data_IF_826027878167
#
_entry.id   IF_826027878167
#
_cell.length_a   1.000
_cell.length_b   1.000
_cell.length_c   1.000
_cell.angle_alpha   90.00
_cell.angle_beta   90.00
_cell.angle_gamma   90.00
#
_symmetry.space_group_name_H-M   'P 1'
#
loop_
_entity.id
_entity.type
_entity.pdbx_description
1 polymer ?
#
# COMPACT_ATOMS: atom_id res chain seq x y z
N UNK A 1 9.70 5.43 -9.12
CA UNK A 1 8.54 4.78 -8.37
C UNK A 1 7.31 4.08 -9.73
N UNK A 2 6.93 2.80 -9.80
CA UNK A 2 5.96 2.99 -10.85
C UNK A 2 5.77 1.40 -11.30
N UNK A 3 5.00 0.60 -11.88
CA UNK A 3 5.03 -0.51 -12.61
C UNK A 3 5.91 -0.48 -13.56
N UNK A 4 6.88 -1.23 -14.49
CA UNK A 4 8.01 -1.35 -15.41
C UNK A 4 9.45 -0.95 -15.11
N UNK A 5 9.85 -0.37 -13.93
CA UNK A 5 10.89 0.04 -13.19
C UNK A 5 11.28 -1.42 -13.02
N UNK A 6 12.96 -1.82 -13.40
CA UNK A 6 13.61 -2.51 -12.79
C UNK A 6 13.91 -2.43 -10.85
N UNK A 7 13.55 -3.61 -10.28
CA UNK A 7 14.60 -4.02 -9.03
C UNK A 7 15.08 -2.92 -8.37
N UNK A 8 15.19 -1.78 -7.55
CA UNK A 8 16.44 -1.33 -7.55
C UNK A 8 17.65 -2.02 -6.84
N UNK A 9 17.29 -3.21 -6.96
CA UNK A 9 18.37 -4.23 -6.62
C UNK A 9 18.35 -5.63 -7.54
N UNK A 10 19.51 -5.45 -8.25
CA UNK A 10 19.53 -6.39 -9.24
C UNK A 10 19.76 -7.66 -8.61
N UNK A 11 20.26 -7.66 -7.50
CA UNK A 11 20.85 -8.96 -7.07
C UNK A 11 19.78 -10.24 -6.57
N UNK A 12 20.09 -11.17 -7.52
CA UNK A 12 18.71 -11.59 -7.25
C UNK A 12 18.23 -12.24 -5.73
N UNK A 13 19.61 -12.91 -5.38
CA UNK A 13 19.45 -13.47 -4.31
C UNK A 13 18.83 -12.82 -2.96
N UNK A 14 19.42 -11.94 -3.15
CA UNK A 14 18.92 -10.55 -1.98
C UNK A 14 17.20 -10.30 -2.55
N UNK A 15 17.07 -10.25 -3.54
CA UNK A 15 15.47 -9.76 -3.49
C UNK A 15 14.56 -11.22 -2.95
N UNK A 16 15.52 -12.40 -3.78
CA UNK A 16 14.55 -13.34 -2.76
C UNK A 16 14.43 -13.80 -1.42
N UNK A 17 15.81 -13.36 -0.71
CA UNK A 17 15.92 -13.33 0.61
C UNK A 17 14.68 -12.41 1.13
N UNK A 18 14.74 -11.54 1.04
CA UNK A 18 13.86 -10.20 1.70
C UNK A 18 12.59 -10.93 1.13
N UNK A 19 11.64 -11.15 -0.31
CA UNK A 19 10.94 -11.10 -0.18
C UNK A 19 10.15 -12.49 0.63
N UNK A 20 11.01 -13.50 0.74
CA UNK A 20 10.71 -14.79 1.75
C UNK A 20 10.21 -14.24 2.87
N UNK A 21 11.26 -13.47 3.96
CA UNK A 21 11.05 -12.60 5.30
C UNK A 21 9.72 -12.08 4.76
N UNK A 22 8.99 -11.50 3.86
CA UNK A 22 8.21 -10.46 3.93
C UNK A 22 7.10 -11.22 3.75
N UNK A 23 7.15 -12.76 3.45
CA UNK A 23 5.90 -13.34 3.28
C UNK A 23 5.53 -14.57 4.87
N UNK A 24 7.12 -14.77 5.12
CA UNK A 24 6.80 -15.24 6.48
C UNK A 24 6.45 -14.64 7.69
N UNK A 25 6.50 -13.28 7.16
CA UNK A 25 5.82 -12.26 7.98
C UNK A 25 4.15 -12.46 7.63
N UNK A 26 3.49 -12.48 6.68
CA UNK A 26 2.66 -12.63 5.94
C UNK A 26 1.34 -13.47 6.20
N UNK A 27 2.26 -14.80 6.11
CA UNK A 27 1.36 -15.77 6.39
C UNK A 27 1.38 -15.92 8.12
N UNK A 28 2.20 -14.94 8.66
CA UNK A 28 1.56 -14.88 10.75
C UNK A 28 0.77 -13.31 10.67
N UNK A 29 0.08 -13.18 9.66
CA UNK A 29 -1.01 -11.64 9.34
C UNK A 29 -0.11 -10.12 10.33
N UNK A 30 1.35 -10.33 9.90
CA UNK A 30 1.96 -9.52 10.42
C UNK A 30 2.55 -8.46 9.64
N UNK A 31 1.14 -7.45 9.04
CA UNK A 31 1.38 -6.81 8.07
C UNK A 31 2.31 -5.63 8.30
N UNK A 32 2.53 -5.31 9.57
CA UNK A 32 3.53 -4.12 10.28
C UNK A 32 4.61 -4.64 9.40
N UNK A 33 5.43 -5.81 9.92
CA UNK A 33 6.68 -6.37 9.19
C UNK A 33 7.00 -6.89 8.17
N UNK A 34 5.92 -7.58 7.80
CA UNK A 34 6.07 -7.30 5.93
C UNK A 34 6.49 -6.74 5.56
N UNK A 35 5.57 -5.51 5.41
CA UNK A 35 6.01 -3.76 4.96
C UNK A 35 7.34 -3.69 5.47
N UNK A 36 7.39 -3.10 6.42
CA UNK A 36 8.92 -2.61 6.97
C UNK A 36 9.78 -3.36 6.50
N UNK A 37 9.86 -4.58 6.63
CA UNK A 37 11.10 -5.33 5.70
C UNK A 37 11.73 -5.01 4.41
N UNK A 38 10.41 -4.77 3.43
CA UNK A 38 10.49 -4.70 2.63
C UNK A 38 11.18 -2.51 2.16
N UNK A 39 10.38 -1.76 3.14
CA UNK A 39 10.92 -0.46 2.82
C UNK A 39 12.09 -0.28 3.52
N UNK A 40 13.07 -1.55 4.02
CA UNK A 40 14.42 -1.35 3.97
C UNK A 40 15.21 -1.71 3.16
N UNK A 41 14.46 -1.84 2.07
CA UNK A 41 15.28 -2.27 0.62
C UNK A 41 15.64 -0.88 0.27
N UNK A 42 16.61 -0.71 -0.11
CA UNK A 42 16.97 0.60 -0.54
C UNK A 42 16.32 0.93 -1.91
N UNK A 43 15.95 2.03 -2.18
CA UNK A 43 14.87 1.90 -3.48
C UNK A 43 13.57 1.67 -3.48
N UNK A 44 13.48 0.73 -2.62
CA UNK A 44 12.16 0.29 -2.35
C UNK A 44 11.33 1.21 -1.25
N UNK A 45 9.89 1.66 -1.75
CA UNK A 45 8.96 2.63 -1.21
C UNK A 45 7.87 2.07 -1.14
N UNK A 46 6.97 2.64 -0.72
CA UNK A 46 5.68 2.38 0.35
C UNK A 46 4.52 1.64 -0.61
N UNK A 47 4.22 2.20 -1.87
CA UNK A 47 3.97 2.14 -3.19
C UNK A 47 4.30 0.47 -3.82
N UNK A 48 6.00 0.13 -4.05
CA UNK A 48 6.34 -0.96 -4.47
C UNK A 48 6.47 -2.21 -3.11
N UNK A 49 6.34 -1.81 -1.98
CA UNK A 49 6.42 -2.76 -0.71
C UNK A 49 5.01 -3.14 -0.84
N UNK A 50 3.79 -2.17 -0.84
CA UNK A 50 2.51 -2.57 -1.14
C UNK A 50 1.76 -3.24 -2.11
N UNK A 51 2.78 -3.16 -3.33
CA UNK A 51 2.46 -4.05 -4.63
C UNK A 51 2.86 -5.79 -4.31
N UNK A 52 3.92 -5.55 -3.86
CA UNK A 52 4.63 -6.95 -3.42
C UNK A 52 3.68 -7.45 -2.61
N UNK A 53 3.32 -7.02 -0.98
CA UNK A 53 2.19 -7.77 -0.26
C UNK A 53 1.03 -7.65 -0.90
N UNK A 54 0.41 -6.66 -1.38
CA UNK A 54 -0.92 -6.52 -1.92
C UNK A 54 -1.69 -7.30 -3.29
N UNK A 55 -0.97 -7.66 -3.74
CA UNK A 55 -0.83 -8.54 -5.10
C UNK A 55 -1.35 -10.14 -4.35
N UNK A 56 -0.51 -10.58 -3.26
CA UNK A 56 -0.42 -11.97 -2.75
C UNK A 56 -1.85 -12.24 -2.32
N UNK A 57 -2.43 -11.38 -1.71
CA UNK A 57 -3.89 -11.42 -1.37
C UNK A 57 -4.76 -10.05 -1.73
N UNK A 58 -5.91 -10.08 -2.91
CA UNK A 58 -6.42 -9.53 -3.19
C UNK A 58 -7.94 -9.12 -2.48
N UNK A 59 -8.16 -9.97 -1.31
CA UNK A 59 -9.61 -10.04 -0.35
C UNK A 59 -9.13 -9.53 0.53
N UNK A 60 -7.88 -9.13 1.16
CA UNK A 60 -7.83 -8.34 2.12
C UNK A 60 -6.37 -7.57 2.33
N UNK A 61 -5.58 -7.40 1.09
CA UNK A 61 -4.87 -6.43 1.15
C UNK A 61 -4.62 -5.17 -0.23
N UNK A 62 -4.57 -4.07 -0.27
CA UNK A 62 -4.22 -3.37 -1.11
C UNK A 62 -2.82 -2.80 -1.55
N UNK A 63 -3.10 -1.87 -2.85
CA UNK A 63 -1.50 -1.77 -3.66
C UNK A 63 -2.06 0.25 -3.23
N UNK A 64 -1.18 0.72 -2.56
CA UNK A 64 -0.73 1.96 -1.97
C UNK A 64 0.28 2.76 -3.09
N UNK A 65 -1.12 2.88 -3.67
CA UNK A 65 -0.06 3.71 -5.10
C UNK A 65 -0.57 5.39 -4.67
N UNK A 66 -0.03 6.25 -5.03
CA UNK A 66 -0.39 7.97 -5.53
C UNK A 66 -1.16 8.25 -5.40
N UNK A 67 -1.89 7.48 -6.45
CA UNK A 67 -3.26 8.11 -6.70
C UNK A 67 -4.30 7.19 -6.12
N UNK A 68 -4.22 6.07 -5.34
CA UNK A 68 -4.98 5.93 -4.19
C UNK A 68 -4.61 7.42 -3.33
N UNK A 69 -3.86 7.19 -2.60
CA UNK A 69 -3.51 8.16 -1.83
C UNK A 69 -4.25 9.56 -1.66
N UNK A 70 -3.83 10.03 -3.20
CA UNK A 70 -4.98 11.12 -3.67
C UNK A 70 -5.84 11.00 -3.81
N UNK A 71 -6.77 10.13 -4.13
CA UNK A 71 -8.44 9.97 -4.17
C UNK A 71 -8.75 10.12 -2.83
N UNK A 72 -7.74 9.77 -1.97
CA UNK A 72 -8.17 9.79 0.05
C UNK A 72 -8.18 10.85 0.86
N UNK A 73 -7.37 12.39 -0.25
CA UNK A 73 -6.66 13.37 0.50
C UNK A 73 -7.64 14.18 1.04
N UNK A 74 -8.80 14.24 0.77
CA UNK A 74 -10.12 14.59 1.56
C UNK A 74 -10.20 14.30 2.89
N UNK A 75 -10.01 12.72 2.94
CA UNK A 75 -10.64 12.33 4.00
C UNK A 75 -9.49 12.47 5.29
N UNK A 76 -10.28 13.26 6.03
CA UNK A 76 -9.47 13.86 7.34
C UNK A 76 -9.96 13.58 8.70
N UNK A 77 -9.71 13.93 9.67
CA UNK A 77 -9.96 13.51 11.27
C UNK A 77 -8.93 14.87 11.52
N UNK A 78 -10.11 15.81 12.14
CA UNK A 78 -9.28 16.93 13.18
C UNK A 78 -8.62 17.59 12.36
N UNK A 79 -8.85 18.13 10.86
CA UNK A 79 -8.07 18.54 10.07
C UNK A 79 -6.39 18.04 9.49
N UNK A 80 -6.42 17.09 9.89
CA UNK A 80 -5.54 15.83 9.05
C UNK A 80 -5.78 14.70 8.50
N UNK A 81 -4.90 14.61 7.37
CA UNK A 81 -5.38 13.89 6.59
C UNK A 81 -5.33 11.82 7.35
N UNK A 82 -5.70 11.41 6.92
CA UNK A 82 -6.21 9.97 7.75
C UNK A 82 -4.97 9.02 7.17
N UNK A 83 -4.52 8.97 5.28
CA UNK A 83 -3.50 8.70 4.84
C UNK A 83 -2.63 9.85 3.98
N UNK A 84 -1.66 9.18 4.49
CA UNK A 84 -0.49 10.27 3.87
C UNK A 84 -0.40 9.35 2.36
N UNK A 85 0.03 10.76 1.11
CA UNK A 85 -0.25 10.37 -0.02
C UNK A 85 1.57 10.18 -0.80
N UNK A 86 2.25 8.45 -1.11
CA UNK A 86 2.81 8.57 -1.40
C UNK A 86 3.48 8.91 -2.58
N UNK A 87 5.01 9.33 -2.87
CA UNK A 87 5.60 10.29 -4.10
C UNK A 87 5.69 9.30 -5.39
N UNK A 88 5.27 10.06 -6.16
CA UNK A 88 5.05 9.01 -7.71
C UNK A 88 5.73 10.01 -8.52
N UNK A 89 6.10 9.32 -9.64
CA UNK A 89 6.63 10.64 -11.09
C UNK A 89 6.29 12.08 -11.19
N UNK A 90 4.87 12.02 -10.84
CA UNK A 90 4.13 13.41 -11.45
C UNK A 90 3.59 13.98 -10.49
N UNK A 91 3.52 13.82 -9.14
CA UNK A 91 2.75 14.03 -7.91
C UNK A 91 4.03 14.32 -6.69
N UNK A 92 3.94 15.22 -6.43
CA UNK A 92 5.22 15.47 -5.03
C UNK A 92 4.07 14.93 -4.25
N UNK A 93 4.74 13.66 -3.52
CA UNK A 93 4.22 12.88 -2.27
C UNK A 93 4.26 13.93 -0.78
N UNK A 94 3.60 13.74 -0.31
CA UNK A 94 4.12 13.60 1.00
C UNK A 94 5.42 13.67 2.03
N UNK A 95 6.58 14.78 1.99
CA UNK A 95 7.92 14.85 2.39
C UNK A 95 8.31 14.04 3.90
N UNK A 96 9.24 13.96 3.80
CA UNK A 96 10.06 13.70 5.33
C UNK A 96 9.35 12.57 6.12
N UNK A 97 8.57 11.60 5.50
CA UNK A 97 7.40 10.39 6.00
C UNK A 97 8.70 9.34 5.82
N UNK A 98 8.92 8.92 7.37
CA UNK A 98 9.85 7.78 7.68
C UNK A 98 9.24 6.31 7.67
N UNK A 99 9.73 5.45 7.16
CA UNK A 99 9.37 4.28 7.16
C UNK A 99 8.43 3.63 7.99
N UNK A 100 8.11 3.46 9.32
CA UNK A 100 7.65 3.68 10.46
C UNK A 100 6.24 3.93 10.18
N UNK A 101 6.37 5.58 9.80
CA UNK A 101 4.60 6.11 9.44
C UNK A 101 4.17 6.02 8.48
N UNK A 102 5.14 5.35 7.15
CA UNK A 102 4.98 4.61 6.24
C UNK A 102 3.74 3.08 6.45
N UNK A 103 4.08 2.78 7.07
CA UNK A 103 4.17 1.04 7.82
C UNK A 103 2.38 1.48 8.32
N UNK A 104 2.14 2.72 9.11
CA UNK A 104 1.39 2.97 9.81
C UNK A 104 0.27 3.65 8.90
N UNK A 105 0.65 4.44 8.15
CA UNK A 105 -0.41 4.98 6.96
C UNK A 105 -0.80 3.79 6.05
N UNK A 106 -0.01 2.58 5.53
CA UNK A 106 -0.53 1.27 5.01
C UNK A 106 -1.79 0.14 5.87
N UNK A 107 -1.20 0.31 7.33
CA UNK A 107 -2.42 -0.34 7.85
C UNK A 107 -3.42 0.53 8.18
N UNK A 108 -3.66 1.90 8.14
CA UNK A 108 -4.80 3.07 8.02
C UNK A 108 -5.42 2.88 6.73
N UNK A 109 -4.99 2.63 5.65
CA UNK A 109 -5.39 2.45 4.28
C UNK A 109 -6.09 1.13 4.05
N UNK A 110 -5.62 0.03 4.52
CA UNK A 110 -6.30 -1.22 4.72
C UNK A 110 -7.20 -1.46 5.50
N UNK A 111 -7.29 -0.60 6.30
CA UNK A 111 -8.08 -0.48 7.13
C UNK A 111 -9.26 0.50 6.47
N UNK A 112 -9.05 1.40 5.99
CA UNK A 112 -10.03 2.15 5.07
C UNK A 112 -10.74 1.34 4.13
N UNK A 113 -9.92 0.65 2.99
CA UNK A 113 -10.20 -0.22 2.48
C UNK A 113 -11.30 -1.33 2.36
N UNK A 114 -11.31 -2.02 3.80
CA UNK A 114 -11.70 -3.09 4.23
C UNK A 114 -13.23 -2.10 4.60
N UNK A 115 -13.56 -0.89 5.34
CA UNK A 115 -14.59 -0.46 6.04
C UNK A 115 -15.50 -0.01 4.50
N UNK A 116 -15.00 0.56 3.65
CA UNK A 116 -15.84 0.25 2.38
C UNK A 116 -16.33 -0.57 1.30
N UNK A 117 -15.08 -1.89 1.74
CA UNK A 117 -15.54 -3.02 0.84
C UNK A 117 -16.92 -3.36 1.65
N UNK A 118 -16.70 -3.25 3.22
CA UNK A 118 -17.65 -4.14 4.28
C UNK A 118 -19.20 -3.12 3.97
N UNK A 119 -18.97 -2.05 4.26
CA UNK A 119 -20.05 -0.99 3.34
C UNK A 119 -20.60 -1.49 1.97
N UNK A 120 -20.10 -1.20 1.14
CA UNK A 120 -20.52 -1.74 -0.30
C UNK A 120 -21.26 -3.47 -0.17
N UNK A 121 -20.54 -4.38 0.30
CA UNK A 121 -20.78 -5.47 0.74
C UNK A 121 -22.31 -5.28 1.00
N UNK A 122 -22.31 -4.87 2.38
CA UNK A 122 -24.14 -4.56 3.07
C UNK A 122 -24.85 -3.73 1.96
N UNK A 123 -24.71 -3.09 0.88
CA UNK A 123 -25.79 -2.71 -0.08
C UNK A 123 -25.65 -3.25 -1.26
N UNK A 124 -25.51 -4.57 -0.92
CA UNK A 124 -25.75 -5.46 -2.33
C UNK A 124 -24.29 -5.72 -3.14
N UNK A 125 -23.17 -5.22 -3.23
CA UNK A 125 -22.13 -5.21 -4.09
C UNK A 125 -21.55 -6.87 -3.50
N UNK A 126 -20.72 -7.41 -4.20
CA UNK A 126 -19.54 -8.02 -3.74
C UNK A 126 -17.61 -7.71 -4.67
N UNK A 127 -17.63 -7.04 -3.49
CA UNK A 127 -16.29 -6.35 -3.64
C UNK A 127 -15.29 -6.77 -2.91
N UNK A 128 -13.80 -7.31 -3.19
CA UNK A 128 -12.72 -7.36 -2.53
C UNK A 128 -12.25 -6.02 -2.41
N UNK A 129 -11.11 -6.21 -1.62
CA UNK A 129 -10.05 -4.99 -0.91
C UNK A 129 -9.66 -4.41 -2.71
N UNK A 130 -9.44 -5.46 -3.40
CA UNK A 130 -8.81 -4.68 -4.87
C UNK A 130 -9.61 -4.22 -5.43
N UNK A 131 -10.81 -4.44 -5.24
CA UNK A 131 -11.89 -3.87 -6.58
C UNK A 131 -11.90 -2.39 -6.02
N UNK A 132 -12.18 -1.82 -4.83
CA UNK A 132 -11.67 -0.79 -3.96
C UNK A 132 -10.82 0.05 -4.21
N UNK A 133 -9.68 -0.56 -4.09
CA UNK A 133 -8.22 -0.29 -4.35
C UNK A 133 -8.25 0.26 -5.98
N UNK A 134 -8.52 -0.34 -7.10
CA UNK A 134 -8.78 0.25 -8.46
C UNK A 134 -9.58 0.83 -8.44
N UNK A 135 -10.90 0.90 -7.99
CA UNK A 135 -11.80 2.20 -7.52
C UNK A 135 -11.16 3.57 -7.25
N UNK A 136 -10.63 3.38 -6.55
CA UNK A 136 -9.52 4.71 -5.69
C UNK A 136 -8.69 4.75 -6.39
N UNK A 137 -7.74 3.68 -7.21
CA UNK A 137 -6.82 4.39 -8.11
C UNK A 137 -7.72 5.15 -9.32
N UNK A 138 -8.42 4.50 -9.78
CA UNK A 138 -9.23 5.12 -10.91
C UNK A 138 -9.89 6.30 -10.66
N UNK A 139 -10.25 7.05 -9.75
CA UNK A 139 -10.79 8.04 -9.18
C UNK A 139 -9.66 9.25 -9.21
N UNK A 140 -8.43 9.06 -8.65
CA UNK A 140 -7.95 9.36 -8.29
C UNK A 140 -6.29 10.35 -9.76
N UNK A 141 -7.17 10.29 -10.38
CA UNK A 141 -6.22 10.99 -11.88
C UNK A 141 -5.90 12.30 -11.54
#
# INVERSE_FOLDING_TARGET
WGFGRDYPNNDPKRAMEVSRKAFEYLDKNDIKNATMVLLKEKGVGISRASKIIGLSDQENLCIYDSRVGFALQTLTHKGERLVKMPPSQSRMGDGGVTHTEWVRNYEHLIWITEFIRDFMNEKGCTYRIADVEMSLFMMGK
#
